data_IF_983270844380
#
_entry.id   IF_983270844380
#
_cell.length_a   1.000
_cell.length_b   1.000
_cell.length_c   1.000
_cell.angle_alpha   90.00
_cell.angle_beta   90.00
_cell.angle_gamma   90.00
#
_symmetry.space_group_name_H-M   'P 1'
#
loop_
_entity.id
_entity.type
_entity.pdbx_description
1 polymer ?
#
# COMPACT_ATOMS: atom_id res chain seq x y z
N UNK A 1 -20.13 -3.29 -13.86
CA UNK A 1 -19.83 -3.47 -12.76
C UNK A 1 -19.30 -2.72 -11.43
N UNK A 2 -18.25 -2.18 -11.55
CA UNK A 2 -18.01 -0.72 -10.87
C UNK A 2 -19.28 -0.10 -10.52
N UNK A 3 -19.94 0.61 -11.65
CA UNK A 3 -20.40 1.23 -11.54
C UNK A 3 -22.23 0.93 -10.26
N UNK A 4 -22.74 -0.67 -10.95
CA UNK A 4 -23.45 -1.26 -10.60
C UNK A 4 -23.12 -1.58 -8.42
N UNK A 5 -22.04 -1.93 -8.35
CA UNK A 5 -21.22 -2.08 -7.44
C UNK A 5 -21.51 -1.17 -6.27
N UNK A 6 -21.13 0.40 -7.02
CA UNK A 6 -20.85 1.69 -6.72
C UNK A 6 -22.76 2.50 -6.12
N UNK A 7 -23.50 1.70 -6.85
CA UNK A 7 -25.09 2.17 -6.72
C UNK A 7 -25.64 1.30 -6.22
N UNK A 8 -25.20 0.11 -5.25
CA UNK A 8 -26.08 -0.50 -4.73
C UNK A 8 -26.60 0.34 -3.41
N UNK A 9 -27.98 -0.03 -3.12
CA UNK A 9 -28.55 0.40 -2.25
C UNK A 9 -28.26 -0.68 -1.07
N UNK A 10 -27.06 -0.79 -0.23
CA UNK A 10 -27.09 -1.88 0.76
C UNK A 10 -25.81 -2.57 0.57
N UNK A 11 -25.62 -4.02 1.26
CA UNK A 11 -24.61 -4.46 0.97
C UNK A 11 -24.21 -5.29 -0.42
N UNK A 12 -22.89 -4.77 -0.80
CA UNK A 12 -22.55 -5.43 -2.43
C UNK A 12 -20.94 -6.09 -2.24
N UNK A 13 -20.88 -6.85 -2.93
CA UNK A 13 -19.59 -7.30 -2.96
C UNK A 13 -19.00 -7.00 -4.58
N UNK A 14 -17.40 -6.86 -4.54
CA UNK A 14 -16.96 -6.72 -5.70
C UNK A 14 -16.18 -7.59 -6.05
N UNK A 15 -15.89 -8.66 -6.78
CA UNK A 15 -14.68 -9.49 -7.33
C UNK A 15 -13.61 -8.82 -8.07
N UNK A 16 -12.53 -9.05 -7.73
CA UNK A 16 -11.62 -8.38 -8.86
C UNK A 16 -10.40 -8.77 -8.64
N UNK A 17 -9.47 -9.26 -10.24
CA UNK A 17 -7.89 -9.64 -9.66
C UNK A 17 -7.39 -8.42 -9.45
N UNK A 18 -6.04 -8.83 -8.53
CA UNK A 18 -5.65 -7.82 -8.04
C UNK A 18 -4.77 -6.79 -9.26
N UNK A 19 -4.48 -7.92 -10.32
CA UNK A 19 -3.49 -6.76 -11.32
C UNK A 19 -4.76 -6.08 -12.33
N UNK A 20 -6.27 -5.97 -12.26
CA UNK A 20 -7.32 -5.12 -12.49
C UNK A 20 -7.46 -3.80 -11.16
N UNK A 21 -7.09 -4.30 -10.40
CA UNK A 21 -7.80 -3.56 -9.48
C UNK A 21 -6.54 -2.49 -9.06
N UNK A 22 -5.40 -2.68 -9.98
CA UNK A 22 -4.20 -1.68 -10.58
C UNK A 22 -4.45 -0.85 -11.52
N UNK A 23 -5.31 -0.73 -12.23
CA UNK A 23 -4.89 -0.21 -13.54
C UNK A 23 -6.16 0.80 -13.67
N UNK A 24 -7.01 1.73 -12.73
CA UNK A 24 -7.31 2.71 -12.22
C UNK A 24 -8.73 2.25 -12.16
N UNK A 25 -9.32 1.53 -11.67
CA UNK A 25 -10.69 1.32 -11.37
C UNK A 25 -11.13 2.74 -9.79
N UNK A 26 -12.50 2.66 -10.22
CA UNK A 26 -12.89 3.49 -9.26
C UNK A 26 -13.24 2.60 -7.91
N UNK A 27 -12.97 2.20 -6.89
CA UNK A 27 -13.73 1.58 -5.78
C UNK A 27 -13.72 2.47 -4.51
N UNK A 28 -13.94 3.41 -4.54
CA UNK A 28 -14.45 4.49 -3.67
C UNK A 28 -15.85 4.06 -2.28
N UNK A 29 -16.69 3.13 -3.26
CA UNK A 29 -17.72 2.52 -3.08
C UNK A 29 -17.25 1.15 -1.23
N UNK A 30 -16.03 0.53 -1.73
CA UNK A 30 -15.72 -0.24 -1.00
C UNK A 30 -14.95 0.38 0.78
N UNK A 31 -15.19 -0.15 1.68
CA UNK A 31 -15.08 0.03 2.69
C UNK A 31 -14.36 -1.45 3.39
N UNK A 32 -14.64 -2.53 2.61
CA UNK A 32 -13.62 -3.26 3.38
C UNK A 32 -12.98 -3.88 2.19
N UNK A 33 -11.81 -4.11 1.98
CA UNK A 33 -10.74 -4.92 1.06
C UNK A 33 -10.36 -6.50 1.82
N UNK A 34 -10.41 -7.42 0.95
CA UNK A 34 -10.08 -8.93 1.19
C UNK A 34 -9.27 -8.86 0.27
N UNK A 35 -7.97 -9.51 0.69
CA UNK A 35 -7.23 -10.09 -0.05
C UNK A 35 -7.07 -11.39 0.13
N UNK A 36 -7.05 -12.05 -1.23
CA UNK A 36 -7.28 -13.47 -0.60
C UNK A 36 -6.26 -14.19 -0.85
N UNK A 37 -4.68 -13.26 -1.10
CA UNK A 37 -3.62 -13.81 -1.38
C UNK A 37 -2.38 -13.11 -1.23
N UNK A 38 -1.64 -12.77 -0.75
CA UNK A 38 -0.38 -12.84 -0.99
C UNK A 38 0.34 -12.42 -2.62
N UNK A 39 1.05 -11.04 -2.55
CA UNK A 39 1.01 -10.74 -3.73
C UNK A 39 3.22 -10.77 -3.31
N UNK A 40 3.69 -11.42 -4.08
CA UNK A 40 4.99 -11.02 -4.72
C UNK A 40 5.35 -10.07 -4.91
N UNK A 41 4.76 -9.40 -5.63
CA UNK A 41 5.56 -7.47 -5.29
C UNK A 41 4.53 -6.65 -4.93
N UNK A 42 4.84 -6.02 -3.20
CA UNK A 42 4.03 -5.76 -2.46
C UNK A 42 3.15 -4.35 -3.15
N UNK A 43 3.82 -3.66 -4.12
CA UNK A 43 3.17 -2.63 -4.59
C UNK A 43 1.71 -2.69 -5.45
N UNK A 44 1.85 -4.22 -5.44
CA UNK A 44 0.62 -4.44 -6.14
C UNK A 44 -0.96 -4.51 -5.48
N UNK A 45 -1.07 -4.99 -4.01
CA UNK A 45 -1.53 -4.84 -3.18
C UNK A 45 -1.90 -3.31 -2.33
N UNK A 46 -1.12 -2.87 -2.19
CA UNK A 46 -0.50 -0.97 -2.05
C UNK A 46 -1.84 -0.55 -2.97
N UNK A 47 -1.75 -0.78 -4.23
CA UNK A 47 -2.26 0.36 -5.67
C UNK A 47 -3.78 -0.34 -5.42
N UNK A 48 -4.25 -1.56 -5.43
CA UNK A 48 -5.51 -2.15 -5.08
C UNK A 48 -6.14 -1.28 -3.81
N UNK A 49 -5.79 -1.39 -2.78
CA UNK A 49 -5.96 -0.85 -1.63
C UNK A 49 -6.21 0.97 -1.70
N UNK A 50 -5.39 1.35 -2.46
CA UNK A 50 -5.20 2.66 -2.89
C UNK A 50 -6.39 3.04 -4.04
N UNK A 51 -7.27 2.29 -4.73
CA UNK A 51 -8.31 2.38 -5.30
C UNK A 51 -9.84 2.46 -4.25
N UNK A 52 -9.80 1.84 -3.30
CA UNK A 52 -10.81 1.89 -2.03
C UNK A 52 -10.20 3.19 -1.32
N UNK A 53 -9.05 3.22 -0.51
CA UNK A 53 -8.55 4.06 0.23
C UNK A 53 -7.98 5.71 -0.47
N UNK A 54 -9.20 6.24 -1.40
CA UNK A 54 -8.73 7.15 -2.48
C UNK A 54 -9.89 8.48 -1.96
N UNK A 55 -9.35 10.20 -2.12
CA UNK A 55 -9.54 10.97 -1.67
C UNK A 55 -11.81 11.16 -2.15
N UNK A 56 -12.49 11.09 -1.62
CA UNK A 56 -13.82 10.88 -1.63
C UNK A 56 -14.54 9.76 -1.10
N UNK A 57 -13.53 8.71 -0.31
CA UNK A 57 -13.95 7.96 1.00
C UNK A 57 -14.20 8.36 2.02
N UNK A 58 -15.39 8.54 2.91
CA UNK A 58 -15.67 9.20 3.55
C UNK A 58 -15.57 8.21 4.84
N UNK A 59 -15.61 6.88 4.87
CA UNK A 59 -15.64 5.85 5.83
C UNK A 59 -14.13 5.03 5.89
N UNK A 60 -13.89 4.61 7.25
CA UNK A 60 -12.89 3.83 7.54
C UNK A 60 -12.49 2.78 6.10
N UNK A 61 -11.56 2.47 6.23
CA UNK A 61 -10.99 1.46 4.65
C UNK A 61 -10.22 0.03 5.54
N UNK A 62 -11.17 -0.86 6.07
CA UNK A 62 -10.63 -2.06 6.51
C UNK A 62 -9.96 -2.93 5.55
N UNK A 63 -8.40 -3.46 5.60
CA UNK A 63 -7.66 -4.07 5.33
C UNK A 63 -7.39 -5.65 5.59
N UNK A 64 -8.13 -6.53 4.90
CA UNK A 64 -7.98 -7.86 5.62
C UNK A 64 -7.03 -9.10 4.42
N UNK A 65 -6.08 -9.65 5.55
CA UNK A 65 -4.88 -10.46 4.26
C UNK A 65 -5.39 -11.96 4.78
N UNK A 66 -5.82 -12.71 3.73
CA UNK A 66 -6.05 -14.12 4.19
C UNK A 66 -4.79 -14.39 3.79
N UNK A 67 -4.42 -15.22 5.22
CA UNK A 67 -2.90 -16.21 5.29
C UNK A 67 -2.93 -17.46 5.43
N UNK A 68 -3.11 -18.90 4.97
CA UNK A 68 -2.96 -19.88 5.04
C UNK A 68 -1.66 -20.17 6.40
N UNK A 69 -2.01 -20.76 6.99
CA UNK A 69 -0.67 -20.74 8.77
C UNK A 69 -0.06 -22.35 7.67
N UNK A 70 0.87 -22.30 8.40
CA UNK A 70 1.99 -23.15 7.72
C UNK A 70 2.07 -23.77 6.19
N UNK A 71 2.14 -22.56 5.74
CA UNK A 71 1.89 -22.45 4.20
C UNK A 71 3.09 -21.66 3.58
N UNK A 72 3.19 -21.64 2.26
CA UNK A 72 3.94 -20.66 1.54
C UNK A 72 3.52 -19.58 1.26
N UNK A 73 2.00 -19.08 1.86
CA UNK A 73 2.17 -17.79 1.96
C UNK A 73 2.56 -17.22 2.87
N UNK A 74 2.83 -17.72 4.51
CA UNK A 74 3.51 -17.09 5.78
C UNK A 74 4.67 -17.21 5.24
N UNK A 75 5.38 -18.38 4.67
CA UNK A 75 6.83 -17.77 4.04
C UNK A 75 6.84 -16.48 3.10
N UNK A 76 6.33 -16.48 1.99
CA UNK A 76 6.35 -15.27 1.47
C UNK A 76 6.16 -13.98 1.73
N UNK A 77 5.20 -13.65 2.95
CA UNK A 77 5.39 -12.62 3.67
C UNK A 77 6.42 -12.60 4.66
N UNK A 78 6.89 -13.43 5.64
CA UNK A 78 8.35 -13.50 5.96
C UNK A 78 9.46 -12.88 5.22
N UNK A 79 9.29 -13.71 4.19
CA UNK A 79 10.14 -12.91 2.87
C UNK A 79 10.84 -11.97 2.61
N UNK A 80 8.86 -11.20 2.34
CA UNK A 80 9.00 -10.23 1.88
C UNK A 80 9.27 -8.70 3.04
N UNK A 81 9.07 -9.25 3.65
CA UNK A 81 9.63 -8.30 5.35
C UNK A 81 10.67 -8.44 5.40
N UNK A 82 11.54 -9.18 5.25
CA UNK A 82 13.05 -9.44 5.54
C UNK A 82 13.52 -8.44 3.96
N UNK A 83 12.93 -8.85 3.46
CA UNK A 83 13.79 -7.91 2.04
C UNK A 83 13.20 -6.35 2.18
N UNK A 84 11.85 -5.82 2.81
CA UNK A 84 11.87 -4.85 3.37
C UNK A 84 12.12 -4.07 4.75
N UNK A 85 13.01 -5.03 5.51
CA UNK A 85 13.93 -4.76 6.50
C UNK A 85 15.08 -4.39 5.95
N UNK A 86 15.83 -4.94 5.31
CA UNK A 86 17.22 -5.19 4.48
C UNK A 86 17.11 -3.53 3.13
N UNK A 87 16.11 -3.34 2.77
CA UNK A 87 16.00 -2.38 1.84
C UNK A 87 15.91 -0.83 2.54
N UNK A 88 15.04 -0.57 3.57
CA UNK A 88 15.01 -0.21 4.75
C UNK A 88 16.97 0.45 5.49
N UNK A 89 17.21 -0.51 5.36
CA UNK A 89 18.41 -0.72 6.67
C UNK A 89 19.89 0.45 5.02
N UNK A 90 19.63 0.35 3.89
CA UNK A 90 20.50 0.73 3.47
C UNK A 90 20.32 1.73 2.15
N UNK A 91 18.56 1.80 2.07
CA UNK A 91 18.04 3.08 1.23
C UNK A 91 18.04 4.23 1.89
N UNK A 92 17.58 4.06 3.35
CA UNK A 92 17.10 5.16 4.28
C UNK A 92 18.23 6.06 4.57
N UNK A 93 19.40 5.07 5.08
CA UNK A 93 20.29 5.78 5.41
C UNK A 93 21.54 5.95 3.85
N UNK A 94 20.75 7.42 3.27
CA UNK A 94 21.79 7.44 1.85
C UNK A 94 23.15 8.06 2.79
N UNK A 95 24.01 7.02 2.23
CA UNK A 95 25.53 7.58 2.78
C UNK A 95 26.32 8.54 1.51
N UNK A 96 25.25 8.94 0.55
CA UNK A 96 25.62 10.00 -0.59
C UNK A 96 25.29 11.24 0.29
N UNK A 97 24.03 11.19 0.78
CA UNK A 97 23.85 12.56 2.18
C UNK A 97 24.76 12.64 3.07
N UNK A 98 25.47 11.48 3.67
CA UNK A 98 26.13 12.06 5.20
C UNK A 98 27.76 12.57 4.64
N UNK A 99 27.73 12.10 2.74
CA UNK A 99 29.33 12.44 2.49
C UNK A 99 29.45 13.58 1.28
N UNK A 100 28.49 14.16 1.35
CA UNK A 100 28.25 15.16 0.76
C UNK A 100 27.73 16.37 1.59
N UNK A 101 28.80 17.51 2.18
CA UNK A 101 28.18 18.82 2.72
C UNK A 101 27.24 19.84 2.08
N UNK A 102 27.65 19.89 0.96
CA UNK A 102 26.30 20.76 0.27
C UNK A 102 24.63 19.84 -0.15
N UNK A 103 24.55 18.76 0.59
CA UNK A 103 23.57 18.06 0.54
C UNK A 103 22.69 18.51 1.41
N UNK A 104 23.36 19.57 2.29
CA UNK A 104 22.55 19.72 3.49
C UNK A 104 22.30 21.18 3.10
N UNK A 105 20.77 21.61 2.60
CA UNK A 105 20.49 22.87 2.52
C UNK A 105 20.23 23.80 3.84
N UNK A 106 21.35 24.54 3.51
CA UNK A 106 21.55 25.08 4.95
C UNK A 106 20.42 26.40 5.42
N UNK A 107 19.67 26.60 4.61
CA UNK A 107 18.46 27.69 4.48
C UNK A 107 17.77 26.90 5.64
N UNK A 108 17.22 25.49 5.44
CA UNK A 108 16.05 25.00 6.54
C UNK A 108 16.70 25.03 8.17
N UNK A 109 18.06 24.68 8.16
CA UNK A 109 18.80 24.53 9.35
C UNK A 109 18.67 26.58 10.30
N UNK A 110 18.61 27.33 9.55
CA UNK A 110 18.21 28.80 10.01
C UNK A 110 16.90 28.74 10.35
N UNK A 111 15.60 28.19 9.60
CA UNK A 111 14.63 28.75 9.84
C UNK A 111 13.99 28.08 10.88
N UNK A 112 14.55 26.67 11.34
CA UNK A 112 14.43 26.03 12.63
C UNK A 112 15.03 26.47 13.88
N UNK A 113 15.42 27.74 13.95
CA UNK A 113 16.65 28.08 15.08
C UNK A 113 15.65 29.42 15.62
N UNK A 114 14.46 30.06 15.00
CA UNK A 114 14.12 31.21 14.79
C UNK A 114 12.91 30.86 15.68
#
# INVERSE_FOLDING_TARGET
LVDAFSAADGHAVLLSQIQAGGTGLNMQAASVVILCEPQVKPTLEHQAVARAHRMGQVRPVQVHRLLATDSVDQRLVELLARKDRLFDAYARRSDLAETTPDAVDVSDAALARR
#
